data_IF_273355264500
#
_entry.id   IF_273355264500
#
_cell.length_a   1.000
_cell.length_b   1.000
_cell.length_c   1.000
_cell.angle_alpha   90.00
_cell.angle_beta   90.00
_cell.angle_gamma   90.00
#
_symmetry.space_group_name_H-M   'P 1'
#
loop_
_entity.id
_entity.type
_entity.pdbx_description
1 polymer ?
#
# COMPACT_ATOMS: atom_id res chain seq x y z
N UNK A 1 -3.46 -4.05 -19.59
CA UNK A 1 -4.41 -4.36 -18.60
C UNK A 1 -5.83 -3.61 -18.38
N UNK A 2 -7.08 -4.47 -18.28
CA UNK A 2 -8.30 -3.80 -17.81
C UNK A 2 -8.59 -3.36 -16.90
N UNK A 3 -9.49 -2.61 -16.23
CA UNK A 3 -10.30 -2.48 -14.86
C UNK A 3 -9.64 -3.66 -14.31
N UNK A 4 -10.49 -4.30 -14.08
CA UNK A 4 -10.25 -6.04 -13.76
C UNK A 4 -8.86 -6.80 -13.01
N UNK A 5 -8.33 -6.64 -14.19
CA UNK A 5 -6.92 -7.22 -13.66
C UNK A 5 -6.25 -5.82 -13.29
N UNK A 6 -6.17 -4.68 -13.30
CA UNK A 6 -5.76 -3.76 -12.48
C UNK A 6 -6.12 -3.75 -10.94
N UNK A 7 -7.50 -4.11 -10.27
CA UNK A 7 -8.00 -4.19 -9.15
C UNK A 7 -7.82 -5.27 -8.53
N UNK A 8 -7.40 -6.46 -9.34
CA UNK A 8 -6.77 -7.90 -9.25
C UNK A 8 -5.56 -7.90 -8.45
N UNK A 9 -4.43 -7.37 -9.24
CA UNK A 9 -3.50 -6.93 -9.43
C UNK A 9 -2.85 -6.04 -8.45
N UNK A 10 -3.66 -5.19 -8.37
CA UNK A 10 -3.08 -3.78 -6.72
C UNK A 10 -4.08 -4.66 -5.19
N UNK A 11 -5.41 -5.33 -5.57
CA UNK A 11 -5.20 -5.76 -4.46
C UNK A 11 -5.06 -7.40 -3.85
N UNK A 12 -4.48 -7.86 -4.78
CA UNK A 12 -3.71 -9.16 -4.61
C UNK A 12 -2.54 -8.88 -3.99
N UNK A 13 -1.72 -7.77 -4.73
CA UNK A 13 -0.46 -7.28 -4.15
C UNK A 13 -0.61 -6.83 -2.50
N UNK A 14 -1.38 -6.15 -2.47
CA UNK A 14 -1.57 -5.76 -1.17
C UNK A 14 -1.98 -6.88 -0.26
N UNK A 15 -2.48 -7.43 -0.48
CA UNK A 15 -2.58 -8.54 0.67
C UNK A 15 -1.45 -9.56 0.57
N UNK A 16 -0.42 -10.07 -0.62
CA UNK A 16 0.91 -10.38 -0.43
C UNK A 16 2.00 -9.26 1.07
N UNK A 17 1.70 -7.84 0.68
CA UNK A 17 2.69 -6.98 1.32
C UNK A 17 2.41 -7.09 2.30
N UNK A 18 1.17 -7.04 2.90
CA UNK A 18 0.48 -6.80 4.16
C UNK A 18 0.79 -8.15 5.34
N UNK A 19 0.29 -9.03 4.23
CA UNK A 19 0.76 -10.46 5.33
C UNK A 19 2.29 -10.65 5.91
N UNK A 20 3.22 -10.26 4.64
CA UNK A 20 4.59 -10.32 4.80
C UNK A 20 5.03 -9.36 5.90
N UNK A 21 4.44 -8.21 5.93
CA UNK A 21 4.37 -7.08 6.47
C UNK A 21 4.15 -7.74 8.18
N UNK A 22 2.90 -8.43 8.52
CA UNK A 22 2.37 -8.74 9.75
C UNK A 22 3.32 -10.34 9.76
N UNK A 23 3.71 -11.03 9.07
CA UNK A 23 3.84 -12.60 9.55
C UNK A 23 5.90 -12.00 9.53
N UNK A 24 5.99 -11.44 8.56
CA UNK A 24 7.45 -10.83 9.05
C UNK A 24 8.13 -9.71 8.51
N UNK A 25 7.93 -9.37 9.54
CA UNK A 25 7.96 -7.81 9.60
C UNK A 25 9.65 -7.13 9.48
N UNK A 26 10.31 -7.69 9.98
CA UNK A 26 11.76 -7.16 9.63
C UNK A 26 12.41 -7.34 8.61
N UNK A 27 11.71 -8.24 7.74
CA UNK A 27 11.91 -8.74 5.65
C UNK A 27 10.87 -8.07 5.18
N UNK A 28 9.75 -7.38 5.43
CA UNK A 28 8.77 -6.57 4.39
C UNK A 28 9.87 -5.26 4.96
N UNK A 29 10.33 -4.68 5.80
CA UNK A 29 11.20 -3.76 6.08
C UNK A 29 12.33 -3.02 5.15
N UNK A 30 12.88 -4.21 5.27
CA UNK A 30 14.26 -4.38 4.51
C UNK A 30 14.07 -4.40 3.21
N UNK A 31 13.00 -4.89 2.39
CA UNK A 31 12.50 -5.02 1.00
C UNK A 31 12.05 -3.39 0.65
N UNK A 32 11.52 -2.60 1.77
CA UNK A 32 11.36 -1.34 1.56
C UNK A 32 12.80 0.00 1.62
N UNK A 33 13.50 -1.05 2.22
CA UNK A 33 14.96 0.05 2.39
C UNK A 33 14.79 0.40 4.00
N UNK A 34 14.00 -0.09 4.91
CA UNK A 34 13.79 0.79 6.16
C UNK A 34 14.80 -0.33 6.76
N UNK A 35 15.66 -0.01 8.32
CA UNK A 35 16.25 -0.25 9.28
C UNK A 35 15.24 -1.10 10.35
N UNK A 36 14.85 -2.06 10.67
CA UNK A 36 14.14 -2.28 11.53
C UNK A 36 15.31 -3.01 12.51
N UNK A 37 16.62 -3.11 12.21
CA UNK A 37 17.43 -3.71 13.76
C UNK A 37 17.51 -1.91 14.57
N UNK A 38 17.56 -0.67 13.85
CA UNK A 38 17.79 0.23 14.66
C UNK A 38 16.89 0.68 15.09
N UNK A 39 15.50 0.13 14.65
CA UNK A 39 14.07 0.35 15.61
C UNK A 39 13.53 -0.49 16.19
N UNK A 40 13.38 -0.90 17.30
CA UNK A 40 12.91 -1.74 17.95
C UNK A 40 11.40 -1.93 17.94
N UNK A 41 10.53 -0.88 17.82
CA UNK A 41 9.26 -0.90 17.76
C UNK A 41 8.60 -1.08 16.21
N UNK A 42 9.48 -0.63 15.30
CA UNK A 42 8.97 -1.13 13.78
C UNK A 42 8.33 -2.11 13.71
N UNK A 43 8.84 -3.67 13.95
CA UNK A 43 7.76 -4.79 13.89
C UNK A 43 6.78 -4.75 14.33
N UNK A 44 6.59 -3.95 15.43
CA UNK A 44 4.67 -3.31 16.00
C UNK A 44 4.19 -2.43 14.70
N UNK A 45 4.57 -1.83 14.39
CA UNK A 45 4.07 -0.73 13.52
C UNK A 45 4.01 -1.15 12.01
N UNK A 46 4.59 -1.87 11.59
CA UNK A 46 4.71 -3.17 10.65
C UNK A 46 3.95 -4.29 10.64
N UNK A 47 3.21 -4.32 11.74
CA UNK A 47 2.02 -4.90 11.80
C UNK A 47 0.71 -4.55 11.90
N UNK A 48 0.64 -2.93 12.01
CA UNK A 48 -0.85 -2.12 12.42
C UNK A 48 -0.60 -1.87 10.98
N UNK A 49 0.45 -1.57 10.47
CA UNK A 49 0.34 -1.33 8.60
C UNK A 49 -0.27 -2.59 7.70
N UNK A 50 0.36 -3.41 8.31
CA UNK A 50 0.13 -4.41 7.17
C UNK A 50 -1.39 -5.30 7.55
N UNK A 51 -1.87 -5.25 8.72
CA UNK A 51 -3.18 -5.89 8.70
C UNK A 51 -4.22 -4.88 7.89
N UNK A 52 -3.96 -3.39 7.92
CA UNK A 52 -4.94 -2.58 7.35
C UNK A 52 -4.58 -2.87 5.45
N UNK A 53 -3.47 -2.88 4.85
CA UNK A 53 -3.49 -3.56 3.80
C UNK A 53 -4.24 -4.43 3.56
N UNK A 54 -4.19 -6.10 4.24
CA UNK A 54 -4.72 -7.17 4.09
C UNK A 54 -6.64 -6.66 4.01
N UNK A 55 -6.59 -5.93 5.05
CA UNK A 55 -8.34 -5.80 5.00
C UNK A 55 -8.91 -4.84 3.78
N UNK A 56 -7.81 -3.73 3.24
CA UNK A 56 -8.56 -3.01 2.19
C UNK A 56 -8.27 -4.24 0.54
N UNK A 57 -7.29 -5.13 0.81
CA UNK A 57 -6.91 -5.90 -0.40
C UNK A 57 -8.18 -7.06 -0.57
N UNK A 58 -8.51 -7.64 0.58
CA UNK A 58 -9.65 -8.41 0.88
C UNK A 58 -10.96 -7.63 0.21
N UNK A 59 -11.23 -6.14 1.11
CA UNK A 59 -12.58 -5.66 1.25
C UNK A 59 -12.58 -5.66 -0.63
N UNK A 60 -11.29 -5.27 -1.08
CA UNK A 60 -11.25 -5.02 -2.77
C UNK A 60 -11.98 -5.64 -3.82
N UNK A 61 -11.00 -7.34 -3.32
CA UNK A 61 -11.04 -8.31 -4.32
C UNK A 61 -12.58 -9.13 -3.60
N UNK A 62 -13.48 -9.14 -2.16
CA UNK A 62 -14.86 -9.71 -1.98
C UNK A 62 -15.74 -8.75 -1.79
N UNK A 63 -15.76 -8.19 -2.70
CA UNK A 63 -17.04 -6.67 -2.79
C UNK A 63 -16.92 -6.47 -4.60
N UNK A 64 -18.46 -6.04 -4.96
CA UNK A 64 -18.18 -5.26 -6.43
C UNK A 64 -19.05 -4.10 -5.98
N UNK A 65 -19.45 -3.72 -7.51
CA UNK A 65 -20.02 -2.39 -7.60
C UNK A 65 -19.27 -0.84 -6.42
N UNK A 66 -20.06 -0.56 -6.46
CA UNK A 66 -20.07 0.16 -5.06
C UNK A 66 -19.25 0.31 -3.80
N UNK A 67 -20.01 -0.90 -3.60
CA UNK A 67 -18.60 -1.49 -2.07
C UNK A 67 -17.62 -1.27 -2.75
N UNK A 68 -17.10 -2.03 -3.75
CA UNK A 68 -15.71 -2.26 -4.39
C UNK A 68 -14.92 -1.06 -4.53
N UNK A 69 -15.63 0.07 -5.13
CA UNK A 69 -15.49 1.36 -5.56
C UNK A 69 -14.96 2.26 -4.19
N UNK A 70 -15.62 2.13 -3.00
CA UNK A 70 -15.57 2.35 -1.80
C UNK A 70 -14.07 2.02 -0.79
N UNK A 71 -13.88 0.54 -1.05
CA UNK A 71 -12.30 0.22 -0.59
C UNK A 71 -11.08 0.64 -1.54
N UNK A 72 -11.30 0.70 -3.21
CA UNK A 72 -10.29 1.49 -3.65
C UNK A 72 -10.15 2.40 -3.30
N UNK A 73 -11.39 3.71 -3.08
CA UNK A 73 -11.07 4.74 -2.58
C UNK A 73 -10.16 4.66 -0.86
N UNK A 74 -10.62 4.23 0.09
CA UNK A 74 -9.91 4.14 0.82
C UNK A 74 -8.40 3.50 0.56
N UNK A 75 -7.93 2.78 0.08
CA UNK A 75 -6.80 2.40 -0.28
C UNK A 75 -6.00 3.52 -1.02
N UNK A 76 -6.64 4.04 -2.13
CA UNK A 76 -5.91 5.53 -2.95
C UNK A 76 -6.06 6.51 -1.49
N UNK A 77 -6.62 6.23 -0.59
CA UNK A 77 -6.75 7.65 0.45
C UNK A 77 -5.16 7.06 1.55
N UNK A 78 -5.32 5.79 1.49
CA UNK A 78 -3.99 5.18 2.45
C UNK A 78 -3.17 5.58 1.62
N UNK A 79 -2.75 5.30 0.45
CA UNK A 79 -1.59 5.32 -0.62
C UNK A 79 -1.00 6.93 -0.33
N UNK A 80 -1.95 7.77 -0.43
CA UNK A 80 -1.19 9.30 -0.66
C UNK A 80 -0.98 9.76 0.70
N UNK A 81 -1.79 9.16 1.44
CA UNK A 81 -1.80 9.22 2.84
C UNK A 81 0.19 8.71 3.21
N UNK A 82 0.48 7.64 2.98
CA UNK A 82 1.59 6.76 2.86
C UNK A 82 2.72 7.52 2.16
N UNK A 83 2.45 7.89 0.73
CA UNK A 83 3.33 8.64 0.17
C UNK A 83 3.64 10.23 0.80
N UNK A 84 2.96 10.71 1.64
CA UNK A 84 3.14 12.07 2.30
C UNK A 84 3.97 11.38 3.65
N UNK A 85 3.70 10.42 4.08
CA UNK A 85 4.57 10.12 5.77
C UNK A 85 6.13 9.96 4.77
N UNK A 86 5.98 9.22 3.70
CA UNK A 86 7.56 9.37 3.18
C UNK A 86 8.54 10.06 2.78
N UNK A 87 7.64 11.37 2.55
CA UNK A 87 8.32 12.53 1.92
C UNK A 87 8.61 13.46 3.00
N UNK A 88 7.91 13.00 4.46
CA UNK A 88 7.68 14.46 5.66
C UNK A 88 8.89 13.00 6.21
N UNK A 89 9.32 11.86 6.24
CA UNK A 89 10.46 11.07 6.88
C UNK A 89 11.24 11.91 6.28
N UNK A 90 11.91 11.87 4.91
CA UNK A 90 12.45 12.11 3.96
C UNK A 90 13.55 13.67 4.61
N UNK A 91 12.45 14.23 4.47
CA UNK A 91 12.29 15.66 4.86
C UNK A 91 12.99 16.32 6.29
N UNK A 92 12.27 15.10 6.98
CA UNK A 92 13.12 15.49 8.43
C UNK A 92 14.37 14.36 8.63
N UNK A 93 14.80 13.65 7.45
CA UNK A 93 16.30 13.35 7.90
C UNK A 93 16.16 11.79 8.12
N UNK A 94 15.09 11.24 8.85
CA UNK A 94 15.54 9.74 9.58
C UNK A 94 14.83 9.05 8.45
N UNK A 95 15.04 9.12 7.31
CA UNK A 95 14.66 7.68 6.61
C UNK A 95 15.79 8.28 5.32
N UNK A 96 16.56 7.37 5.11
CA UNK A 96 17.60 7.96 4.19
C UNK A 96 16.94 8.21 2.59
N UNK A 97 17.89 8.92 1.65
CA UNK A 97 17.21 9.42 0.34
C UNK A 97 16.46 8.23 -0.36
N UNK A 98 17.51 7.02 -0.80
CA UNK A 98 17.00 5.92 -1.26
C UNK A 98 15.65 5.38 -0.52
N UNK A 99 15.94 5.54 0.69
CA UNK A 99 14.72 4.74 1.70
C UNK A 99 13.20 5.77 1.19
N UNK A 100 13.56 7.02 1.34
CA UNK A 100 12.47 8.09 0.94
C UNK A 100 11.64 8.08 -0.29
N UNK A 101 12.84 7.65 -1.30
CA UNK A 101 12.29 7.27 -3.03
C UNK A 101 11.44 5.77 -3.19
N UNK A 102 11.96 4.87 -2.31
CA UNK A 102 11.38 3.46 -2.38
C UNK A 102 9.70 3.77 -1.73
N UNK A 103 9.81 4.03 -0.22
CA UNK A 103 8.84 4.12 0.19
C UNK A 103 7.55 4.99 -0.71
N UNK A 104 8.41 6.07 -0.77
CA UNK A 104 7.04 7.20 -1.78
C UNK A 104 6.72 7.02 -2.98
N UNK A 105 7.58 6.04 -3.92
CA UNK A 105 7.50 5.80 -5.21
C UNK A 105 6.64 4.26 -5.44
N UNK A 106 6.91 3.82 -4.57
CA UNK A 106 5.55 2.61 -4.01
C UNK A 106 4.27 3.00 -4.11
N UNK A 107 3.98 3.74 -2.96
CA UNK A 107 3.34 4.30 -2.86
C UNK A 107 2.25 5.12 -3.72
N UNK A 108 3.13 6.42 -3.92
CA UNK A 108 2.34 6.86 -5.36
C UNK A 108 2.39 5.72 -6.46
N UNK A 109 3.07 4.47 -7.04
CA UNK A 109 2.30 3.59 -7.99
C UNK A 109 1.42 3.20 -8.04
N UNK A 110 0.70 2.93 -6.32
CA UNK A 110 -0.33 2.36 -5.93
C UNK A 110 -1.37 3.16 -5.86
N UNK A 111 -0.74 4.15 -5.74
CA UNK A 111 -2.21 5.36 -5.69
C UNK A 111 -2.38 6.02 -7.51
N UNK A 112 -1.62 5.50 -8.42
CA UNK A 112 -1.67 5.75 -9.64
C UNK A 112 -2.69 4.73 -10.21
N UNK A 113 -2.52 3.36 -9.74
CA UNK A 113 -3.04 1.82 -10.29
C UNK A 113 -4.46 2.25 -8.95
N UNK A 114 -4.78 2.04 -8.34
CA UNK A 114 -5.47 2.67 -7.37
C UNK A 114 -6.77 3.66 -8.51
N UNK A 115 -6.41 4.69 -8.66
CA UNK A 115 -7.07 5.70 -9.44
C UNK A 115 -7.11 5.46 -10.88
N UNK A 116 -6.55 4.78 -11.18
CA UNK A 116 -6.45 3.81 -12.59
C UNK A 116 -8.20 2.94 -12.60
N UNK A 117 -7.89 2.02 -11.37
CA UNK A 117 -8.87 1.25 -11.08
C UNK A 117 -10.56 1.90 -10.79
N UNK A 118 -10.22 3.24 -10.63
CA UNK A 118 -11.71 4.10 -10.30
C UNK A 118 -12.30 4.96 -11.50
N UNK A 119 -11.35 4.70 -12.68
CA UNK A 119 -11.32 5.25 -13.66
C UNK A 119 -12.93 4.99 -14.59
N UNK A 120 -13.73 6.13 -15.30
CA UNK A 120 -14.67 5.30 -14.90
C UNK A 120 -15.32 4.54 -16.61
N UNK A 121 -13.80 4.92 -17.44
CA UNK A 121 -13.62 3.94 -18.61
C UNK A 121 -13.96 2.49 -18.41
N UNK A 122 -13.80 2.08 -17.56
CA UNK A 122 -13.36 0.64 -17.33
C UNK A 122 -14.22 0.04 -16.50
N UNK A 123 -15.72 0.23 -16.69
CA UNK A 123 -16.72 -0.48 -15.97
C UNK A 123 -17.36 -1.52 -16.73
N UNK A 124 -17.20 -2.96 -16.32
CA UNK A 124 -17.63 -3.95 -16.91
C UNK A 124 -19.11 -3.85 -16.64
N UNK A 125 -19.85 -4.08 -17.56
CA UNK A 125 -21.25 -4.38 -17.83
C UNK A 125 -21.90 -5.42 -16.62
#
# INVERSE_FOLDING_TARGET
MDAAGTIKGLAGLRVVIGVTAWLFPKLAGRLFGLDPGGNPQAPYLARLFGVRDVALGLGALGTEGEARRRWLMAGLGCDLADAAAGMAGGRRGYLSPLTTVMVTGTALAAAGLGAKALSPGERPA
#
